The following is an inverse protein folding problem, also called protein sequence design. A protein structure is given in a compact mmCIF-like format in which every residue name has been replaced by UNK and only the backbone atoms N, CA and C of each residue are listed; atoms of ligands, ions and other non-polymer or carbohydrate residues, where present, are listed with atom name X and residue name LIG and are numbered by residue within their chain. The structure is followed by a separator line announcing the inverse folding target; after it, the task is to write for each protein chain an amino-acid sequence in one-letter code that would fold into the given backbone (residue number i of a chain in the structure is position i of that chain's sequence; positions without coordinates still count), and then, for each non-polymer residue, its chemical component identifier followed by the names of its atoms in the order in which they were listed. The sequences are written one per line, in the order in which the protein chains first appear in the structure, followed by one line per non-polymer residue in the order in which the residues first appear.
data_IF_731290901955
#
_entry.id   IF_731290901955
#
_cell.length_a   1.000
_cell.length_b   1.000
_cell.length_c   1.000
_cell.angle_alpha   90.00
_cell.angle_beta   90.00
_cell.angle_gamma   90.00
#
_symmetry.space_group_name_H-M   'P 1'
#
loop_
_entity.id
_entity.type
_entity.pdbx_description
1 polymer ?
#
# COMPACT_ATOMS: atom_id res chain seq x y z
N UNK A 1 5.89 -3.19 -19.88
CA UNK A 1 4.94 -4.50 -19.31
C UNK A 1 4.53 -3.74 -17.73
N UNK A 2 3.37 -2.54 -17.90
CA UNK A 2 3.16 -1.97 -17.01
C UNK A 2 2.66 -3.42 -15.88
N UNK A 3 2.92 -3.57 -14.44
CA UNK A 3 2.32 -4.67 -13.36
C UNK A 3 0.77 -3.37 -13.47
N UNK A 4 0.31 -4.50 -12.90
CA UNK A 4 -1.13 -3.59 -12.62
C UNK A 4 -1.33 -3.77 -10.99
N UNK A 5 -1.78 -2.12 -10.72
CA UNK A 5 -1.63 -1.58 -9.55
C UNK A 5 -2.79 -2.50 -8.98
N UNK A 6 -2.53 -2.36 -7.25
CA UNK A 6 -3.17 -3.15 -6.67
C UNK A 6 -3.38 -4.82 -6.49
N UNK A 7 -2.07 -4.98 -7.56
CA UNK A 7 -3.05 -6.30 -7.62
C UNK A 7 -2.36 -7.55 -6.87
N UNK A 8 -1.46 -7.73 -6.04
CA UNK A 8 -0.68 -8.26 -4.85
C UNK A 8 -0.98 -9.37 -4.29
N UNK A 9 -1.98 -8.62 -3.52
CA UNK A 9 -3.31 -10.21 -3.22
C UNK A 9 -4.62 -10.00 -3.74
N UNK A 10 -4.87 -8.62 -4.00
CA UNK A 10 -6.28 -8.00 -4.88
C UNK A 10 -6.97 -7.26 -3.15
N UNK A 11 -6.37 -7.52 -2.17
CA UNK A 11 -6.80 -7.09 -1.14
C UNK A 11 -7.44 -5.67 -0.93
N UNK A 12 -6.79 -4.20 -1.63
CA UNK A 12 -6.99 -3.55 -1.59
C UNK A 12 -8.06 -2.86 -2.39
N UNK A 13 -7.59 -3.79 -3.82
CA UNK A 13 -8.72 -3.38 -4.84
C UNK A 13 -10.51 -4.18 -3.84
N UNK A 14 -10.53 -5.02 -3.60
CA UNK A 14 -11.65 -5.90 -2.64
C UNK A 14 -11.71 -4.93 -1.90
N UNK A 15 -11.63 -4.33 -1.44
CA UNK A 15 -12.19 -3.07 0.32
C UNK A 15 -12.51 -2.30 -0.46
N UNK A 16 -12.72 -1.79 -2.01
CA UNK A 16 -13.18 -0.93 -2.17
C UNK A 16 -14.72 -0.54 -2.24
N UNK A 17 -15.84 0.46 -1.10
CA UNK A 17 -16.60 0.62 -0.95
C UNK A 17 -17.07 1.32 -1.27
N UNK A 18 -18.53 1.47 -2.31
CA UNK A 18 -18.95 3.13 -2.35
C UNK A 18 -20.60 2.77 -1.23
N UNK A 19 -20.68 4.33 -1.35
CA UNK A 19 -21.71 4.53 -0.09
C UNK A 19 -22.37 5.83 -0.97
N UNK A 20 -23.67 5.66 -1.53
CA UNK A 20 -24.23 7.04 -2.02
C UNK A 20 -25.93 7.49 -1.27
N UNK A 21 -26.30 8.71 -0.78
CA UNK A 21 -27.50 9.41 -0.61
C UNK A 21 -28.23 10.49 -1.75
N UNK A 22 -28.89 11.07 -1.43
CA UNK A 22 -29.61 11.88 -2.88
C UNK A 22 -28.44 12.80 -2.98
N UNK A 23 -27.55 13.68 -2.31
CA UNK A 23 -26.59 14.72 -2.22
C UNK A 23 -25.22 14.22 -2.61
N UNK A 24 -24.94 13.01 -2.37
CA UNK A 24 -23.59 12.74 -2.49
C UNK A 24 -23.29 11.30 -2.75
N UNK A 25 -22.21 10.82 -3.15
CA UNK A 25 -21.33 9.51 -3.81
C UNK A 25 -20.39 9.52 -3.17
N UNK A 26 -19.80 8.36 -2.54
CA UNK A 26 -18.46 8.41 -1.68
C UNK A 26 -17.67 7.15 -2.09
N UNK A 27 -17.03 6.99 -2.40
CA UNK A 27 -16.00 5.23 -2.39
C UNK A 27 -14.75 5.92 -2.35
N UNK A 28 -14.28 4.65 -1.80
CA UNK A 28 -13.08 4.73 -0.34
C UNK A 28 -12.88 3.28 -0.07
N UNK A 29 -11.78 3.31 0.98
CA UNK A 29 -11.30 1.96 1.45
C UNK A 29 -10.80 2.10 2.85
N UNK A 30 -11.05 1.31 3.99
CA UNK A 30 -10.82 1.51 4.81
C UNK A 30 -9.23 0.52 5.49
N UNK A 31 -8.26 0.52 4.29
CA UNK A 31 -7.10 -0.42 4.38
C UNK A 31 -6.26 0.92 4.53
N UNK A 32 -5.28 0.66 5.76
CA UNK A 32 -4.37 1.32 6.50
C UNK A 32 -3.07 2.05 5.29
N UNK A 33 -2.52 1.01 4.26
CA UNK A 33 -2.08 1.74 3.69
C UNK A 33 -2.34 1.81 2.18
N UNK A 34 -3.48 2.40 2.22
CA UNK A 34 -4.36 2.31 1.30
C UNK A 34 -3.84 4.72 0.53
N UNK A 35 -4.03 4.88 1.98
CA UNK A 35 -3.98 6.56 1.69
C UNK A 35 -2.27 6.86 1.55
N UNK A 36 -1.30 6.39 1.86
CA UNK A 36 -0.42 6.63 1.56
C UNK A 36 0.09 5.89 0.01
N UNK A 37 -0.64 4.93 -0.30
CA UNK A 37 -0.47 4.82 -1.82
C UNK A 37 -1.17 5.83 -2.83
N UNK A 38 -2.66 6.64 -2.31
CA UNK A 38 -2.98 7.66 -2.98
C UNK A 38 -2.38 8.34 -3.14
N UNK A 39 -1.71 9.07 -1.66
CA UNK A 39 -1.53 10.69 -1.84
C UNK A 39 -0.10 10.48 -2.26
N UNK A 40 0.78 9.32 -1.76
CA UNK A 40 2.22 9.53 -1.71
C UNK A 40 2.57 9.70 0.08
N UNK A 41 3.42 10.01 0.32
CA UNK A 41 3.98 10.58 1.66
C UNK A 41 5.33 10.14 1.99
N UNK A 42 5.99 10.09 3.33
CA UNK A 42 7.19 10.03 4.02
C UNK A 42 6.96 8.94 4.91
N UNK A 43 7.34 7.57 5.46
CA UNK A 43 7.28 6.98 6.77
C UNK A 43 8.79 7.02 7.28
N UNK A 44 8.93 8.32 8.35
CA UNK A 44 9.87 8.00 9.39
C UNK A 44 10.64 6.63 10.26
N UNK A 45 11.49 6.41 9.64
CA UNK A 45 11.76 5.07 11.10
C UNK A 45 12.87 5.91 11.88
N UNK A 46 12.40 5.10 13.25
CA UNK A 46 13.73 5.72 14.59
C UNK A 46 14.58 4.69 14.04
N UNK A 47 15.89 5.32 14.85
CA UNK A 47 16.99 5.18 15.39
C UNK A 47 16.62 3.50 16.47
N UNK A 48 17.28 2.64 15.15
CA UNK A 48 17.01 1.44 16.55
C UNK A 48 18.31 0.21 16.02
N UNK A 49 18.62 -0.63 17.65
CA UNK A 49 19.41 -2.01 17.51
C UNK A 49 19.12 -2.81 16.80
N UNK A 50 19.28 -3.52 16.26
CA UNK A 50 18.93 -4.64 15.45
C UNK A 50 20.05 -5.86 15.63
N UNK A 51 19.72 -7.08 16.37
CA UNK A 51 20.95 -7.97 16.69
C UNK A 51 20.67 -9.03 15.97
N UNK A 52 21.79 -9.37 14.99
CA UNK A 52 21.94 -10.66 14.31
C UNK A 52 22.52 -11.52 14.43
N UNK A 53 22.20 -13.08 14.33
CA UNK A 53 22.41 -14.05 14.68
C UNK A 53 23.39 -14.76 13.25
N UNK A 54 24.17 -15.46 14.11
CA UNK A 54 24.97 -15.83 13.20
C UNK A 54 25.19 -17.35 13.67
N UNK A 55 26.39 -18.30 12.60
CA UNK A 55 26.76 -19.62 13.09
C UNK A 55 28.22 -19.78 13.24
N UNK A 56 28.79 -19.67 14.22
CA UNK A 56 30.51 -19.85 14.43
C UNK A 56 30.82 -20.75 14.57
N UNK A 57 32.17 -21.26 13.70
CA UNK A 57 32.81 -22.82 13.61
C UNK A 57 33.42 -22.95 14.91
N UNK A 58 33.95 -24.30 15.47
CA UNK A 58 34.95 -24.54 16.20
C UNK A 58 36.49 -23.80 16.50
N UNK A 59 36.31 -23.17 14.86
CA UNK A 59 37.92 -22.48 14.38
C UNK A 59 37.56 -20.95 14.92
N UNK A 60 36.35 -20.36 15.23
CA UNK A 60 35.95 -18.94 15.61
C UNK A 60 35.59 -18.45 14.52
N UNK A 61 35.63 -19.17 13.43
CA UNK A 61 35.31 -17.94 11.95
C UNK A 61 33.50 -17.90 12.17
N UNK A 62 32.96 -16.87 12.36
CA UNK A 62 32.05 -16.47 12.33
C UNK A 62 31.55 -16.34 10.63
N UNK A 63 30.01 -17.12 10.38
CA UNK A 63 29.68 -17.46 9.04
C UNK A 63 29.35 -16.19 8.41
N UNK A 64 29.06 -16.00 6.99
CA UNK A 64 28.96 -14.89 6.48
C UNK A 64 27.12 -15.22 6.72
N UNK A 65 26.23 -16.09 6.73
CA UNK A 65 25.04 -15.86 6.62
C UNK A 65 24.01 -16.07 7.95
N UNK A 66 23.25 -15.29 7.87
CA UNK A 66 21.94 -15.16 8.96
C UNK A 66 21.42 -16.31 9.52
N UNK A 67 21.18 -17.07 10.75
CA UNK A 67 20.68 -18.08 11.01
C UNK A 67 19.08 -17.77 12.12
N UNK A 68 18.45 -18.77 12.38
CA UNK A 68 17.48 -18.08 13.14
C UNK A 68 18.03 -18.64 14.61
N UNK A 69 17.66 -17.63 15.61
CA UNK A 69 17.83 -17.47 17.09
C UNK A 69 18.33 -18.53 17.47
N UNK A 70 17.58 -19.99 17.37
CA UNK A 70 17.42 -21.09 17.80
C UNK A 70 18.66 -21.96 17.18
N UNK A 71 19.30 -21.61 16.17
CA UNK A 71 20.19 -22.27 15.40
C UNK A 71 21.48 -21.49 15.51
N UNK A 72 21.99 -20.61 16.35
CA UNK A 72 22.53 -19.66 16.44
C UNK A 72 23.34 -19.77 18.05
N UNK A 73 24.72 -19.59 17.63
CA UNK A 73 25.58 -19.48 18.50
C UNK A 73 26.65 -18.69 18.97
N UNK A 74 26.65 -17.61 17.94
CA UNK A 74 27.18 -16.23 17.87
C UNK A 74 26.19 -15.01 17.35
N UNK A 75 25.98 -14.10 18.14
CA UNK A 75 25.06 -12.82 17.54
C UNK A 75 26.06 -11.39 17.98
N UNK A 76 25.84 -10.37 16.93
CA UNK A 76 26.38 -9.46 16.80
C UNK A 76 24.94 -8.07 16.88
N UNK A 77 25.53 -6.72 17.72
CA UNK A 77 24.51 -5.42 17.34
C UNK A 77 24.66 -4.77 16.31
N UNK A 78 24.08 -5.07 16.08
CA UNK A 78 24.12 -3.23 14.80
C UNK A 78 22.97 -2.40 15.45
N UNK A 79 23.78 -1.11 15.38
CA UNK A 79 22.87 0.29 14.78
C UNK A 79 22.42 0.53 13.43
N UNK A 80 21.15 0.66 13.52
CA UNK A 80 20.63 1.45 12.45
C UNK A 80 20.36 3.09 12.73
N UNK A 81 20.63 3.66 11.99
CA UNK A 81 20.30 5.32 12.13
C UNK A 81 19.02 5.85 11.91
N UNK A 82 17.77 6.68 12.10
CA UNK A 82 17.20 7.21 12.21
C UNK A 82 17.17 7.69 10.16
N UNK A 83 15.71 7.21 9.84
CA UNK A 83 15.64 7.13 8.15
C UNK A 83 14.31 7.38 7.42
N UNK A 84 14.66 7.92 6.78
CA UNK A 84 13.01 8.49 5.66
C UNK A 84 13.04 7.50 4.62
N UNK A 85 11.78 7.16 4.59
CA UNK A 85 11.47 6.14 3.01
C UNK A 85 10.15 6.74 2.67
N UNK A 86 11.11 7.43 1.45
CA UNK A 86 9.66 8.01 0.23
C UNK A 86 8.99 7.17 -0.57
N UNK A 87 7.56 7.29 -0.45
CA UNK A 87 6.58 6.24 -0.96
C UNK A 87 5.82 7.67 -2.01
N UNK A 88 6.18 7.29 -3.30
CA UNK A 88 5.41 7.67 -4.19
C UNK A 88 3.84 7.67 -4.16
N UNK A 89 3.38 8.78 -4.73
CA UNK A 89 1.49 8.77 -4.89
C UNK A 89 1.31 7.44 -5.71
N UNK A 90 0.03 7.10 -6.15
CA UNK A 90 0.36 5.46 -6.89
C UNK A 90 -1.12 5.96 -6.86
N UNK A 91 -2.03 7.30 -7.70
CA UNK A 91 -3.60 7.54 -7.29
C UNK A 91 -4.25 6.75 -8.20
N UNK A 92 -5.07 5.70 -7.44
CA UNK A 92 -6.30 4.49 -7.80
C UNK A 92 -7.36 5.19 -7.50
N UNK A 93 -8.13 5.82 -6.57
CA UNK A 93 -9.23 6.25 -6.84
C UNK A 93 -9.79 7.77 -7.64
N UNK A 94 -9.30 7.47 -8.95
CA UNK A 94 -9.25 8.93 -9.65
C UNK A 94 -10.32 9.33 -10.59
N UNK A 95 -11.41 9.76 -10.79
CA UNK A 95 -12.15 10.26 -11.92
C UNK A 95 -11.22 10.15 -13.22
N UNK A 96 -11.53 9.50 -14.10
CA UNK A 96 -10.52 9.85 -15.62
C UNK A 96 -12.21 10.97 -16.40
N UNK A 97 -11.20 11.18 -17.37
CA UNK A 97 -12.52 12.23 -18.11
C UNK A 97 -13.40 11.24 -18.86
N UNK A 98 -13.18 9.74 -18.88
CA UNK A 98 -14.29 8.66 -19.19
C UNK A 98 -14.85 8.47 -18.47
N UNK A 99 -14.96 8.31 -17.48
CA UNK A 99 -15.96 8.08 -16.18
C UNK A 99 -16.81 9.23 -15.86
N UNK A 100 -16.29 10.39 -16.44
CA UNK A 100 -16.66 11.81 -15.89
C UNK A 100 -18.06 11.70 -17.45
N UNK A 101 -17.70 11.60 -18.49
CA UNK A 101 -18.90 11.41 -19.73
C UNK A 101 -19.83 10.60 -19.26
N UNK A 102 -19.36 9.18 -19.18
CA UNK A 102 -20.41 8.15 -18.84
C UNK A 102 -21.16 8.83 -17.60
N UNK A 103 -20.96 9.21 -16.65
CA UNK A 103 -21.76 9.63 -15.30
C UNK A 103 -22.22 10.55 -15.91
N UNK A 104 -22.36 11.57 -16.87
CA UNK A 104 -22.88 12.89 -17.20
C UNK A 104 -23.81 11.84 -18.29
N UNK A 105 -23.82 10.90 -19.30
CA UNK A 105 -24.72 10.16 -20.09
C UNK A 105 -25.66 9.86 -19.00
N UNK A 106 -25.54 9.16 -18.29
CA UNK A 106 -26.32 8.59 -17.37
C UNK A 106 -27.01 9.15 -16.53
N UNK A 107 -26.87 10.36 -16.26
CA UNK A 107 -28.05 11.34 -15.90
C UNK A 107 -28.73 11.80 -16.56
N UNK A 108 -28.25 12.11 -18.22
CA UNK A 108 -28.84 12.43 -18.74
C UNK A 108 -30.26 11.49 -19.51
N UNK A 109 -29.79 10.53 -19.56
CA UNK A 109 -30.44 9.45 -19.57
C UNK A 109 -31.63 9.14 -18.62
N UNK A 110 -31.65 8.95 -17.33
CA UNK A 110 -32.21 8.80 -16.22
C UNK A 110 -33.30 9.91 -16.24
N UNK A 111 -32.73 11.47 -16.24
CA UNK A 111 -33.81 12.72 -16.96
C UNK A 111 -34.57 12.59 -17.47
N UNK A 112 -34.10 12.47 -18.99
CA UNK A 112 -35.15 11.90 -19.80
C UNK A 112 -35.76 11.14 -19.63
N UNK A 113 -35.68 10.03 -19.32
CA UNK A 113 -36.83 8.63 -19.09
C UNK A 113 -37.83 8.91 -18.03
N UNK A 114 -37.61 10.28 -17.52
CA UNK A 114 -38.28 10.53 -16.07
C UNK A 114 -39.35 12.13 -16.40
N UNK A 115 -38.54 12.54 -17.64
CA UNK A 115 -39.60 13.34 -18.57
C UNK A 115 -40.36 13.02 -19.50
N UNK A 116 -40.08 11.84 -19.66
CA UNK A 116 -41.47 10.94 -21.22
C UNK A 116 -40.96 11.55 -22.13
N UNK A 117 -39.87 12.17 -22.55
CA UNK A 117 -39.51 12.35 -23.92
C UNK A 117 -38.25 11.45 -24.55
#
# INVERSE_FOLDING_TARGET
RGGRILQLSGRLAGSIGSYSDNDSAVVGTNVKYARIHQEGGEISMPARRQQNYFRQGKNGTVGNRFVSKSRSNYSEQHSVGAHKIKIPARPFLRLTDTDEREIGTTIERYLTQLTGE
#
